data_IF_549169634048
#
_entry.id   IF_549169634048
#
_cell.length_a   1.000
_cell.length_b   1.000
_cell.length_c   1.000
_cell.angle_alpha   90.00
_cell.angle_beta   90.00
_cell.angle_gamma   90.00
#
_symmetry.space_group_name_H-M   'P 1'
#
loop_
_entity.id
_entity.type
_entity.pdbx_description
1 polymer ?
#
# COMPACT_ATOMS: atom_id res chain seq x y z
N UNK A 1 1.09 -32.70 2.55
CA UNK A 1 2.06 -31.86 3.30
C UNK A 1 2.39 -30.05 2.94
N UNK A 2 2.89 -30.15 1.73
CA UNK A 2 2.83 -28.73 1.43
C UNK A 2 1.41 -27.74 0.99
N UNK A 3 0.63 -28.26 0.60
CA UNK A 3 -0.50 -27.78 0.46
C UNK A 3 -1.46 -27.32 1.93
N UNK A 4 -0.59 -28.23 2.80
CA UNK A 4 -1.66 -27.04 3.75
C UNK A 4 -1.15 -26.24 4.42
N UNK A 5 0.37 -26.16 4.14
CA UNK A 5 0.93 -25.22 4.60
C UNK A 5 0.81 -23.47 3.78
N UNK A 6 0.37 -23.92 2.54
CA UNK A 6 0.12 -22.45 2.04
C UNK A 6 -1.29 -22.09 1.83
N UNK A 7 -1.97 -22.97 2.25
CA UNK A 7 -3.58 -22.72 2.58
C UNK A 7 -3.85 -21.88 4.22
N UNK A 8 -2.78 -22.45 5.00
CA UNK A 8 -2.56 -21.61 6.15
C UNK A 8 -2.10 -20.50 5.98
N UNK A 9 -1.01 -20.64 5.11
CA UNK A 9 -0.67 -18.75 5.34
C UNK A 9 -0.94 -18.09 4.11
N UNK A 10 -2.10 -18.41 3.35
CA UNK A 10 -2.78 -17.22 2.58
C UNK A 10 -4.09 -17.11 3.38
N UNK A 11 -4.53 -18.36 4.00
CA UNK A 11 -5.92 -17.81 5.37
C UNK A 11 -5.07 -16.59 6.31
N UNK A 12 -3.87 -16.84 6.64
CA UNK A 12 -3.32 -15.72 7.42
C UNK A 12 -3.19 -14.62 7.04
N UNK A 13 -2.59 -14.63 5.64
CA UNK A 13 -2.79 -13.38 5.43
C UNK A 13 -3.52 -12.70 5.11
N UNK A 14 -4.88 -13.55 4.52
CA UNK A 14 -5.93 -12.87 4.31
C UNK A 14 -6.28 -12.02 5.38
N UNK A 15 -6.62 -12.75 6.73
CA UNK A 15 -7.40 -12.86 7.59
C UNK A 15 -6.56 -11.25 8.26
N UNK A 16 -4.85 -11.32 8.30
CA UNK A 16 -4.80 -10.30 8.66
C UNK A 16 -5.03 -8.73 8.04
N UNK A 17 -4.90 -9.01 6.53
CA UNK A 17 -5.23 -7.51 5.71
C UNK A 17 -6.68 -7.16 5.89
N UNK A 18 -7.53 -8.16 6.22
CA UNK A 18 -8.96 -8.33 6.19
C UNK A 18 -9.58 -7.73 7.49
N UNK A 19 -9.10 -8.11 8.48
CA UNK A 19 -9.10 -7.17 9.83
C UNK A 19 -8.58 -5.93 10.09
N UNK A 20 -7.61 -5.62 9.69
CA UNK A 20 -7.10 -4.40 9.38
C UNK A 20 -7.76 -3.38 8.99
N UNK A 21 -8.73 -3.95 7.80
CA UNK A 21 -9.54 -3.09 6.97
C UNK A 21 -11.00 -2.71 7.35
N UNK A 22 -11.95 -4.02 8.45
CA UNK A 22 -12.61 -3.96 8.74
C UNK A 22 -12.71 -2.97 10.02
N UNK A 23 -11.19 -3.34 10.84
CA UNK A 23 -11.45 -2.38 12.15
C UNK A 23 -11.37 -0.71 11.60
N UNK A 24 -10.89 -0.74 10.81
CA UNK A 24 -10.79 0.88 10.41
C UNK A 24 -12.08 1.35 9.48
N UNK A 25 -12.92 0.66 9.26
CA UNK A 25 -14.11 0.80 8.91
C UNK A 25 -14.83 1.31 10.08
N UNK A 26 -15.03 0.11 10.70
CA UNK A 26 -15.49 0.23 12.09
C UNK A 26 -15.66 1.45 13.19
N UNK A 27 -14.03 1.79 13.20
CA UNK A 27 -13.43 3.12 14.27
C UNK A 27 -14.36 3.89 13.45
N UNK A 28 -14.17 4.13 11.97
CA UNK A 28 -14.67 5.55 11.31
C UNK A 28 -16.09 5.34 11.25
N UNK A 29 -17.30 4.32 11.09
CA UNK A 29 -18.33 4.49 11.87
C UNK A 29 -18.28 4.96 13.06
N UNK A 30 -17.89 4.33 14.15
CA UNK A 30 -17.90 4.57 15.61
C UNK A 30 -17.87 6.27 16.13
N UNK A 31 -16.83 6.52 15.72
CA UNK A 31 -16.02 7.85 15.74
C UNK A 31 -16.80 8.73 14.70
N UNK A 32 -17.78 8.70 13.39
CA UNK A 32 -18.33 9.47 13.22
C UNK A 32 -19.92 9.83 13.93
N UNK A 33 -20.59 8.77 14.37
CA UNK A 33 -21.54 8.82 15.18
C UNK A 33 -21.60 9.59 16.50
N UNK A 34 -20.68 9.62 16.80
CA UNK A 34 -20.09 9.76 18.22
C UNK A 34 -19.87 11.54 18.35
N UNK A 35 -19.01 11.91 17.23
CA UNK A 35 -18.86 13.50 16.98
C UNK A 35 -19.77 14.32 16.01
N UNK A 36 -20.67 13.59 15.74
CA UNK A 36 -21.74 14.23 15.26
C UNK A 36 -22.74 14.58 16.03
N UNK A 37 -23.44 13.22 17.16
CA UNK A 37 -23.84 13.67 17.73
C UNK A 37 -24.12 14.63 19.34
N UNK A 38 -22.58 13.93 19.23
CA UNK A 38 -22.20 14.96 20.98
C UNK A 38 -22.07 16.12 20.02
N UNK A 39 -21.79 17.00 18.86
CA UNK A 39 -21.78 18.54 18.40
C UNK A 39 -22.89 19.31 18.31
N UNK A 40 -23.99 17.96 18.07
CA UNK A 40 -25.12 18.46 17.78
C UNK A 40 -25.77 18.73 19.22
N UNK A 41 -25.81 18.11 19.64
CA UNK A 41 -26.17 17.96 21.07
C UNK A 41 -25.72 19.46 21.93
N UNK A 42 -24.48 19.92 21.49
CA UNK A 42 -23.74 20.77 22.71
C UNK A 42 -24.49 22.25 21.87
N UNK A 43 -24.42 22.14 20.35
CA UNK A 43 -24.65 23.03 19.41
C UNK A 43 -26.27 23.48 19.55
N UNK A 44 -26.70 22.69 19.94
CA UNK A 44 -28.82 22.78 19.92
C UNK A 44 -28.63 23.15 21.52
N UNK A 45 -27.80 23.01 22.15
CA UNK A 45 -27.88 23.50 23.74
C UNK A 45 -27.61 24.61 24.20
N UNK A 46 -26.43 25.34 23.11
CA UNK A 46 -26.16 26.77 23.43
C UNK A 46 -26.67 27.74 22.33
N UNK A 47 -27.35 27.26 21.53
CA UNK A 47 -28.12 27.88 20.62
C UNK A 47 -29.05 28.08 20.82
N UNK A 48 -29.93 27.10 21.23
CA UNK A 48 -31.49 27.16 21.45
C UNK A 48 -32.59 27.34 20.61
N UNK A 49 -31.98 26.67 19.38
CA UNK A 49 -33.19 26.91 18.08
C UNK A 49 -32.97 24.98 17.49
N UNK A 50 -34.03 24.60 17.32
CA UNK A 50 -34.67 23.38 17.07
C UNK A 50 -34.39 22.87 15.55
N UNK A 51 -33.78 23.96 14.54
CA UNK A 51 -33.56 24.25 13.13
C UNK A 51 -31.88 23.53 13.28
N UNK A 52 -30.94 23.31 14.01
CA UNK A 52 -29.47 22.78 14.04
C UNK A 52 -29.93 21.34 14.79
N UNK A 53 -30.74 21.21 15.40
CA UNK A 53 -31.19 19.16 15.83
C UNK A 53 -30.96 18.87 14.46
N UNK A 54 -31.95 19.45 13.68
CA UNK A 54 -32.69 18.50 11.95
C UNK A 54 -31.32 18.50 11.12
N UNK A 55 -30.51 19.41 11.06
CA UNK A 55 -29.38 19.81 10.09
C UNK A 55 -28.46 18.98 10.48
N UNK A 56 -28.41 18.92 11.69
CA UNK A 56 -26.85 17.79 12.87
C UNK A 56 -27.16 16.34 12.23
N UNK A 57 -28.43 16.02 12.58
CA UNK A 57 -28.77 14.44 11.99
C UNK A 57 -28.72 14.08 10.51
N UNK A 58 -29.33 14.99 9.75
CA UNK A 58 -29.18 14.95 8.23
C UNK A 58 -27.47 14.97 7.89
N UNK A 59 -26.52 15.61 8.71
CA UNK A 59 -24.95 15.48 8.91
C UNK A 59 -24.86 14.51 8.87
N UNK A 60 -24.75 13.98 10.31
CA UNK A 60 -24.61 12.38 10.75
C UNK A 60 -25.09 11.49 10.09
N UNK A 61 -25.91 11.65 8.99
CA UNK A 61 -26.24 10.56 8.19
C UNK A 61 -25.12 9.98 7.40
N UNK A 62 -24.95 11.50 6.67
CA UNK A 62 -24.58 11.50 5.25
C UNK A 62 -23.00 11.54 4.95
N UNK A 63 -21.92 12.25 6.60
CA UNK A 63 -20.64 12.04 6.48
C UNK A 63 -20.31 10.69 6.90
N UNK A 64 -20.31 9.86 7.06
CA UNK A 64 -20.05 8.71 7.60
C UNK A 64 -19.92 8.28 6.28
N UNK A 65 -21.01 7.82 5.34
CA UNK A 65 -20.64 6.98 3.87
C UNK A 65 -19.63 7.91 3.08
N UNK A 66 -19.31 9.51 2.56
CA UNK A 66 -18.38 10.13 2.68
C UNK A 66 -16.78 9.74 3.04
N UNK A 67 -16.89 9.62 4.68
CA UNK A 67 -15.50 9.28 5.02
C UNK A 67 -14.92 7.98 4.51
N UNK A 68 -16.15 7.19 4.30
CA UNK A 68 -15.99 5.55 4.10
C UNK A 68 -15.55 5.56 2.48
N UNK A 69 -16.10 6.45 1.58
CA UNK A 69 -15.47 6.24 0.47
C UNK A 69 -14.28 6.91 -0.21
N UNK A 70 -14.18 8.35 1.00
CA UNK A 70 -12.37 8.54 1.13
C UNK A 70 -11.29 7.54 1.76
N UNK A 71 -11.73 6.50 2.57
CA UNK A 71 -10.80 5.42 3.12
C UNK A 71 -10.31 4.64 1.98
N UNK A 72 -11.51 4.16 1.29
CA UNK A 72 -11.87 2.88 0.09
C UNK A 72 -10.58 3.54 -1.19
N UNK A 73 -10.88 4.50 -1.23
CA UNK A 73 -10.09 5.22 -2.02
C UNK A 73 -8.46 5.18 -1.80
N UNK A 74 -8.33 5.75 -1.00
CA UNK A 74 -6.83 5.83 0.08
C UNK A 74 -6.40 4.53 0.14
N UNK A 75 -7.16 3.44 0.50
CA UNK A 75 -6.74 2.20 0.62
C UNK A 75 -6.49 1.40 -0.38
N UNK A 76 -7.45 1.65 -1.64
CA UNK A 76 -7.35 1.22 -2.73
C UNK A 76 -5.32 1.76 -3.53
N UNK A 77 -5.53 2.90 -3.31
CA UNK A 77 -3.91 3.65 -4.00
C UNK A 77 -2.90 3.06 -3.46
N UNK A 78 -2.93 2.82 -1.48
CA UNK A 78 -1.68 2.43 -1.03
C UNK A 78 -2.03 1.00 -1.49
N UNK A 79 -2.76 0.16 -1.41
CA UNK A 79 -2.56 -1.27 -1.81
C UNK A 79 -2.08 -1.68 -3.52
N UNK A 80 -2.65 -0.31 -4.31
CA UNK A 80 -2.33 -0.40 -5.85
C UNK A 80 -0.68 -0.28 -6.18
N UNK A 81 0.29 0.48 -5.09
CA UNK A 81 1.51 1.31 -5.71
C UNK A 81 2.37 -0.46 -5.27
N UNK A 82 2.02 -1.40 -4.57
CA UNK A 82 3.12 -2.82 -3.86
C UNK A 82 3.26 -3.21 -5.64
N UNK A 83 2.72 -3.68 -6.39
CA UNK A 83 2.58 -4.50 -7.21
C UNK A 83 3.37 -3.98 -8.39
N UNK A 84 3.70 -2.80 -8.71
CA UNK A 84 4.39 -2.30 -9.80
C UNK A 84 6.42 -2.58 -9.36
N UNK A 85 6.89 -2.82 -8.44
CA UNK A 85 8.27 -2.47 -7.70
C UNK A 85 8.45 -3.94 -8.10
N UNK A 86 8.02 -5.15 -8.12
CA UNK A 86 8.39 -6.49 -7.68
C UNK A 86 8.93 -7.25 -9.86
N UNK A 87 8.49 -6.25 -10.58
CA UNK A 87 9.06 -6.17 -11.43
C UNK A 87 10.55 -6.02 -11.71
N UNK A 88 10.97 -5.05 -11.40
CA UNK A 88 12.78 -4.42 -11.29
C UNK A 88 13.61 -5.20 -11.02
N UNK A 89 13.50 -6.23 -9.91
CA UNK A 89 14.33 -7.08 -9.05
C UNK A 89 14.85 -8.26 -9.30
N UNK A 90 14.76 -8.47 -10.36
CA UNK A 90 14.74 -9.65 -10.93
C UNK A 90 15.36 -9.93 -12.05
N UNK A 91 16.43 -8.60 -12.87
CA UNK A 91 17.15 -8.93 -14.11
C UNK A 91 19.00 -8.59 -13.74
N UNK A 92 18.86 -8.48 -12.54
CA UNK A 92 20.18 -8.10 -12.04
C UNK A 92 21.52 -9.51 -12.37
N UNK A 93 21.19 -10.43 -12.52
CA UNK A 93 22.15 -11.14 -12.37
C UNK A 93 22.40 -11.95 -13.82
N UNK A 94 21.56 -11.55 -14.85
CA UNK A 94 22.00 -11.91 -16.54
C UNK A 94 22.75 -10.56 -16.81
N UNK A 95 22.92 -9.62 -16.81
CA UNK A 95 23.60 -8.74 -17.47
C UNK A 95 24.66 -7.56 -16.79
N UNK A 96 25.64 -7.37 -17.82
CA UNK A 96 26.82 -6.76 -17.03
C UNK A 96 26.42 -5.16 -17.63
N UNK A 97 26.34 -3.99 -17.26
CA UNK A 97 27.21 -2.94 -17.84
C UNK A 97 28.52 -2.59 -18.28
N UNK A 98 28.96 -1.95 -19.45
CA UNK A 98 30.40 -1.89 -19.42
C UNK A 98 30.68 -0.24 -19.01
N UNK A 99 32.01 -0.03 -18.40
CA UNK A 99 31.87 1.35 -17.74
C UNK A 99 32.49 2.11 -18.83
N UNK A 100 32.63 1.28 -20.07
CA UNK A 100 33.31 2.41 -21.14
C UNK A 100 31.90 2.87 -22.15
N UNK A 101 31.59 2.62 -22.07
CA UNK A 101 29.74 2.73 -23.23
C UNK A 101 28.92 2.81 -22.45
N UNK A 102 29.01 2.47 -21.42
CA UNK A 102 27.66 2.40 -20.68
C UNK A 102 26.57 1.06 -21.20
N UNK A 103 27.05 0.29 -22.03
CA UNK A 103 26.00 -0.72 -22.87
C UNK A 103 25.66 -1.95 -21.82
N UNK A 104 25.02 -2.34 -21.85
CA UNK A 104 24.31 -3.82 -21.08
C UNK A 104 24.69 -5.08 -21.86
N UNK A 105 25.86 -5.80 -21.79
CA UNK A 105 26.08 -7.19 -22.17
C UNK A 105 25.70 -8.29 -21.38
N UNK A 106 25.68 -9.27 -22.32
CA UNK A 106 25.63 -10.59 -21.42
C UNK A 106 26.04 -10.76 -20.29
N UNK A 107 25.78 -11.69 -19.35
CA UNK A 107 27.05 -12.18 -18.00
C UNK A 107 27.65 -13.04 -18.79
N UNK A 108 27.40 -13.99 -19.62
CA UNK A 108 28.30 -15.21 -20.26
C UNK A 108 29.56 -14.20 -21.58
N UNK A 109 29.51 -13.24 -21.96
CA UNK A 109 30.40 -12.13 -22.25
C UNK A 109 31.51 -11.65 -21.23
N UNK A 110 32.46 -11.91 -21.63
CA UNK A 110 33.96 -11.51 -21.13
C UNK A 110 34.29 -10.25 -21.43
N UNK A 111 33.55 -9.76 -22.78
CA UNK A 111 34.25 -8.37 -23.70
C UNK A 111 32.45 -8.00 -23.76
N UNK A 112 32.80 -6.50 -24.07
CA UNK A 112 31.70 -5.49 -24.71
C UNK A 112 31.32 -5.50 -25.99
N UNK A 113 30.63 -6.05 -26.53
CA UNK A 113 29.76 -6.25 -28.01
C UNK A 113 30.11 -5.18 -29.08
N UNK A 114 30.06 -4.04 -27.93
CA UNK A 114 29.77 -2.84 -28.62
C UNK A 114 31.18 -1.66 -28.85
N UNK A 115 32.11 -2.31 -28.09
CA UNK A 115 33.29 -1.17 -27.51
C UNK A 115 34.67 -2.08 -27.15
N UNK A 116 34.57 -3.47 -27.42
CA UNK A 116 35.96 -4.58 -26.82
C UNK A 116 36.21 -4.34 -25.72
N UNK A 117 35.59 -3.57 -24.66
CA UNK A 117 36.14 -3.64 -23.52
C UNK A 117 35.77 -4.71 -22.35
N UNK A 118 37.08 -5.65 -22.05
CA UNK A 118 36.72 -6.73 -21.46
C UNK A 118 36.17 -6.07 -19.77
N UNK A 119 35.35 -6.84 -19.39
CA UNK A 119 34.40 -7.11 -18.39
C UNK A 119 35.44 -6.89 -17.13
N UNK A 120 34.73 -6.12 -16.33
CA UNK A 120 35.44 -5.60 -14.88
C UNK A 120 35.09 -6.72 -14.19
N UNK A 121 36.14 -8.06 -13.84
CA UNK A 121 36.09 -9.26 -12.70
C UNK A 121 35.87 -8.48 -11.30
N UNK A 122 35.12 -8.01 -10.98
CA UNK A 122 35.55 -7.59 -9.50
C UNK A 122 36.31 -8.91 -8.68
N UNK A 123 36.73 -9.27 -8.16
CA UNK A 123 37.58 -10.31 -7.18
C UNK A 123 36.91 -9.93 -5.75
N UNK A 124 35.45 -9.52 -5.91
CA UNK A 124 35.12 -9.81 -4.39
C UNK A 124 34.12 -11.34 -4.27
N UNK A 125 34.86 -12.03 -3.02
CA UNK A 125 34.73 -13.18 -3.00
C UNK A 125 34.66 -14.46 -3.42
N UNK A 126 36.31 -14.99 -3.28
CA UNK A 126 36.43 -16.51 -3.07
C UNK A 126 37.75 -16.05 -1.93
N UNK A 127 37.47 -15.86 -0.80
CA UNK A 127 37.99 -15.88 0.29
C UNK A 127 37.22 -17.49 1.01
N UNK A 128 38.52 -18.52 0.77
CA UNK A 128 38.04 -20.31 1.37
C UNK A 128 37.33 -20.44 2.15
#
# INVERSE_FOLDING_TARGET
>A
MFAIIVDYFLAKFIYSKFNSFFAGILFSLLSGIFSGFIFGLITGLILGDDTYQARAMIGATLHPFVTSIIFIVIYLKNNFKSNTLLSFKQTRSKYWSCHKCGINNYRKDTVCDFCGTPKKINHTNISK
#
